data_IF_741752754980
#
_entry.id   IF_741752754980
#
_cell.length_a   1.000
_cell.length_b   1.000
_cell.length_c   1.000
_cell.angle_alpha   90.00
_cell.angle_beta   90.00
_cell.angle_gamma   90.00
#
_symmetry.space_group_name_H-M   'P 1'
#
loop_
_entity.id
_entity.type
_entity.pdbx_description
1 polymer ?
#
# COMPACT_ATOMS: atom_id res chain seq x y z
N UNK A 1 -21.54 -36.38 2.84
CA UNK A 1 -20.28 -36.87 3.48
C UNK A 1 -19.18 -36.07 2.88
N UNK A 2 -18.39 -36.01 3.68
CA UNK A 2 -17.49 -35.10 3.69
C UNK A 2 -16.25 -36.35 2.74
N UNK A 3 -15.82 -36.16 1.63
CA UNK A 3 -14.57 -36.34 0.75
C UNK A 3 -13.61 -36.11 1.16
N UNK A 4 -12.77 -37.27 2.31
CA UNK A 4 -11.21 -36.34 2.47
C UNK A 4 -10.66 -36.13 0.81
N UNK A 5 -10.14 -34.64 1.66
CA UNK A 5 -9.50 -34.30 0.17
C UNK A 5 -8.04 -35.16 -0.19
N UNK A 6 -7.87 -35.55 -1.63
CA UNK A 6 -7.02 -35.94 -2.16
C UNK A 6 -5.75 -35.66 -1.54
N UNK A 7 -4.43 -36.28 -1.36
CA UNK A 7 -3.02 -35.48 -0.93
C UNK A 7 -1.58 -36.23 -2.02
N UNK A 8 -0.97 -35.35 -1.64
CA UNK A 8 0.05 -35.66 -2.97
C UNK A 8 0.72 -37.28 -2.24
N UNK A 9 0.32 -37.23 -1.20
CA UNK A 9 0.77 -38.99 -0.78
C UNK A 9 0.02 -40.12 -1.68
N UNK A 10 -1.50 -39.99 -1.58
CA UNK A 10 -1.96 -40.45 -2.45
C UNK A 10 -2.18 -40.90 -4.17
N UNK A 11 -1.48 -39.81 -4.72
CA UNK A 11 -0.93 -39.72 -5.91
C UNK A 11 0.16 -40.58 -6.10
N UNK A 12 1.43 -40.34 -4.96
CA UNK A 12 2.34 -41.24 -4.77
C UNK A 12 2.59 -42.06 -5.10
N UNK A 13 1.28 -42.81 -3.75
CA UNK A 13 1.29 -44.32 -3.79
C UNK A 13 0.72 -45.06 -5.41
N UNK A 14 -0.33 -44.41 -5.67
CA UNK A 14 -1.02 -44.85 -6.83
C UNK A 14 -0.03 -44.83 -8.28
N UNK A 15 0.74 -43.64 -8.26
CA UNK A 15 2.04 -43.82 -9.17
C UNK A 15 2.97 -44.53 -8.94
N UNK A 16 3.41 -45.10 -7.90
CA UNK A 16 4.44 -45.70 -7.29
C UNK A 16 5.54 -45.23 -7.33
N UNK A 17 5.79 -43.39 -6.44
CA UNK A 17 6.69 -43.08 -7.43
C UNK A 17 6.63 -41.94 -5.10
N UNK A 18 8.08 -41.81 -5.31
CA UNK A 18 7.87 -40.69 -4.26
C UNK A 18 7.29 -40.05 -4.00
N UNK A 19 6.44 -38.94 -2.96
CA UNK A 19 6.06 -37.60 -2.67
C UNK A 19 6.69 -36.71 -3.23
N UNK A 20 8.06 -36.84 -2.98
CA UNK A 20 9.21 -36.06 -3.90
C UNK A 20 9.05 -36.04 -5.20
N UNK A 21 8.96 -36.72 -6.17
CA UNK A 21 8.58 -36.85 -7.70
C UNK A 21 7.41 -36.13 -8.04
N UNK A 22 6.16 -36.71 -6.95
CA UNK A 22 5.20 -36.10 -7.34
C UNK A 22 5.31 -34.59 -6.99
N UNK A 23 5.01 -34.16 -6.38
CA UNK A 23 6.00 -32.52 -5.73
C UNK A 23 6.42 -32.09 -7.16
N UNK A 24 7.51 -32.66 -7.31
CA UNK A 24 8.62 -32.15 -8.39
C UNK A 24 7.89 -32.07 -9.89
N UNK A 25 6.87 -32.84 -10.45
CA UNK A 25 6.09 -33.08 -11.39
C UNK A 25 4.76 -31.97 -11.46
N UNK A 26 4.46 -31.98 -10.53
CA UNK A 26 3.04 -30.86 -10.33
C UNK A 26 3.62 -29.76 -10.21
N UNK A 27 4.67 -29.20 -9.53
CA UNK A 27 5.30 -27.75 -9.65
C UNK A 27 6.22 -27.70 -10.61
N UNK A 28 6.18 -28.40 -11.59
CA UNK A 28 7.01 -28.29 -12.60
C UNK A 28 8.84 -28.03 -12.31
N UNK A 29 9.38 -28.65 -11.49
CA UNK A 29 10.36 -28.22 -11.05
C UNK A 29 11.58 -29.32 -10.86
N UNK A 30 12.86 -28.88 -11.00
CA UNK A 30 13.76 -30.48 -10.97
C UNK A 30 13.32 -30.98 -12.56
N UNK A 31 14.21 -32.46 -12.19
CA UNK A 31 14.01 -33.55 -13.33
C UNK A 31 13.38 -34.48 -12.60
N UNK A 32 12.24 -34.69 -13.61
CA UNK A 32 11.24 -36.27 -13.42
C UNK A 32 11.09 -36.39 -15.08
N UNK A 33 11.20 -37.62 -15.15
CA UNK A 33 11.07 -38.70 -16.65
C UNK A 33 9.40 -38.18 -17.53
N UNK A 34 9.62 -37.75 -18.12
CA UNK A 34 8.21 -36.99 -19.02
C UNK A 34 7.09 -38.21 -19.01
N UNK A 35 7.26 -39.57 -19.28
CA UNK A 35 6.23 -40.70 -19.10
C UNK A 35 5.42 -40.48 -17.81
N UNK A 36 6.47 -40.15 -16.86
CA UNK A 36 6.04 -40.29 -14.75
C UNK A 36 5.84 -39.20 -15.23
N UNK A 37 6.14 -38.28 -15.26
CA UNK A 37 5.46 -36.52 -15.01
C UNK A 37 3.90 -36.67 -15.84
N UNK A 38 3.93 -37.18 -16.66
CA UNK A 38 2.08 -37.25 -17.29
C UNK A 38 1.40 -37.97 -16.61
N UNK A 39 1.94 -39.32 -16.61
CA UNK A 39 1.21 -40.34 -15.66
C UNK A 39 0.66 -39.94 -14.01
N UNK A 40 1.70 -38.49 -13.74
CA UNK A 40 1.20 -37.84 -12.13
C UNK A 40 0.54 -37.10 -12.57
N UNK A 41 0.51 -36.00 -13.46
CA UNK A 41 -0.78 -35.16 -13.64
C UNK A 41 -1.87 -35.76 -13.91
N UNK A 42 -2.03 -36.68 -14.80
CA UNK A 42 -3.15 -37.09 -15.60
C UNK A 42 -3.90 -38.14 -13.84
N UNK A 43 -3.14 -38.47 -13.39
CA UNK A 43 -3.53 -39.54 -11.90
C UNK A 43 -4.29 -38.17 -11.19
N UNK A 44 -3.60 -36.91 -11.03
CA UNK A 44 -3.88 -36.17 -10.16
C UNK A 44 -5.40 -35.22 -10.61
N UNK A 45 -5.17 -35.01 -11.76
CA UNK A 45 -6.57 -34.76 -12.44
C UNK A 45 -7.60 -35.31 -11.86
N UNK A 46 -7.63 -37.02 -12.36
CA UNK A 46 -8.61 -37.77 -12.57
C UNK A 46 -8.79 -37.90 -10.71
N UNK A 47 -8.23 -37.78 -10.08
CA UNK A 47 -8.98 -37.65 -8.63
C UNK A 47 -9.23 -36.38 -8.10
N UNK A 48 -8.69 -35.43 -8.78
CA UNK A 48 -9.55 -33.80 -8.36
C UNK A 48 -8.78 -33.19 -7.55
N UNK A 49 -7.20 -33.51 -8.24
CA UNK A 49 -6.42 -32.91 -6.70
C UNK A 49 -6.54 -31.42 -7.06
N UNK A 50 -6.74 -31.17 -5.32
CA UNK A 50 -6.29 -29.21 -5.80
C UNK A 50 -5.03 -29.50 -4.80
N UNK A 51 -4.05 -28.48 -5.02
CA UNK A 51 -3.33 -28.36 -3.88
C UNK A 51 -3.63 -27.47 -2.97
N UNK A 52 -3.69 -27.26 -1.69
CA UNK A 52 -3.61 -26.92 -0.80
C UNK A 52 -2.70 -25.79 -0.03
N UNK A 53 -3.10 -24.47 -0.35
CA UNK A 53 -2.32 -23.41 -0.37
C UNK A 53 -1.72 -23.37 0.53
N UNK A 54 -1.96 -23.59 1.62
CA UNK A 54 -1.77 -23.68 3.50
C UNK A 54 -0.47 -24.51 3.07
N UNK A 55 -0.46 -26.13 3.17
CA UNK A 55 0.76 -27.10 2.87
C UNK A 55 1.81 -26.34 2.12
N UNK A 56 1.11 -25.69 1.03
CA UNK A 56 2.78 -25.31 0.35
C UNK A 56 3.27 -24.42 0.98
N UNK A 57 2.62 -22.70 1.62
CA UNK A 57 3.32 -22.11 2.24
C UNK A 57 3.94 -22.43 3.23
N UNK A 58 3.50 -23.43 4.40
CA UNK A 58 4.20 -24.04 5.27
C UNK A 58 5.50 -24.83 4.61
N UNK A 59 5.55 -25.67 3.62
CA UNK A 59 6.68 -26.23 2.95
C UNK A 59 7.71 -25.27 2.59
N UNK A 60 7.32 -24.01 1.87
CA UNK A 60 7.93 -22.93 1.53
C UNK A 60 8.44 -21.69 2.50
N UNK A 61 7.69 -21.95 3.84
CA UNK A 61 7.62 -21.23 4.67
C UNK A 61 7.47 -19.55 4.28
N UNK A 62 6.49 -19.36 3.10
CA UNK A 62 6.05 -18.45 2.43
C UNK A 62 4.92 -18.10 2.39
N UNK A 63 3.92 -17.50 2.46
CA UNK A 63 2.72 -17.25 2.11
C UNK A 63 2.52 -17.08 0.45
N UNK A 64 3.37 -15.90 -0.03
CA UNK A 64 3.44 -14.94 -1.60
C UNK A 64 2.18 -14.11 -1.05
N UNK A 65 1.79 -13.73 0.14
CA UNK A 65 0.89 -12.58 0.10
C UNK A 65 1.61 -11.24 1.15
N UNK A 66 1.18 -10.15 0.51
CA UNK A 66 1.01 -9.57 1.62
C UNK A 66 0.14 -8.30 1.99
N UNK A 67 0.12 -7.49 2.90
CA UNK A 67 -1.10 -7.33 3.70
C UNK A 67 -0.99 -5.92 3.52
N UNK A 68 -1.64 -5.13 2.29
CA UNK A 68 -2.07 -3.42 2.50
C UNK A 68 -2.77 -3.17 3.32
N UNK A 69 -2.61 -2.74 4.09
CA UNK A 69 -3.72 -1.76 5.36
C UNK A 69 -3.70 -0.62 5.03
N UNK A 70 -5.19 -0.33 4.58
CA UNK A 70 -5.92 1.02 4.13
C UNK A 70 -7.45 1.67 4.36
N UNK A 71 -7.68 2.02 5.50
CA UNK A 71 -9.28 2.83 6.26
C UNK A 71 -9.80 3.43 5.20
N UNK A 72 -9.21 3.95 3.85
CA UNK A 72 -9.95 5.04 2.96
C UNK A 72 -9.61 4.81 1.52
N UNK A 73 -10.15 3.37 1.18
CA UNK A 73 -10.13 3.26 0.19
C UNK A 73 -10.75 4.12 -0.80
N UNK A 74 -12.15 5.00 -0.55
CA UNK A 74 -12.36 5.90 -1.75
C UNK A 74 -11.46 7.35 -1.65
N UNK A 75 -10.23 7.36 -1.31
CA UNK A 75 -9.07 8.20 -1.51
C UNK A 75 -8.34 7.71 -2.47
N UNK A 76 -8.16 8.13 -4.16
CA UNK A 76 -7.94 8.46 -5.20
C UNK A 76 -6.23 7.80 -5.06
N UNK A 77 -5.40 8.56 -4.15
CA UNK A 77 -4.03 8.26 -4.08
C UNK A 77 -3.65 6.84 -3.62
N UNK A 78 -4.69 6.71 -2.99
CA UNK A 78 -4.27 5.23 -1.80
C UNK A 78 -4.64 3.88 -2.33
N UNK A 79 -5.34 4.69 -3.73
CA UNK A 79 -6.15 3.12 -4.89
C UNK A 79 -4.99 3.31 -5.68
N UNK A 80 -4.52 4.17 -6.15
CA UNK A 80 -3.16 4.14 -6.94
C UNK A 80 -2.14 3.73 -6.69
N UNK A 81 -1.94 4.07 -5.55
CA UNK A 81 -0.94 3.21 -4.41
C UNK A 81 -1.16 1.83 -4.68
N UNK A 82 -1.98 1.35 -4.45
CA UNK A 82 -3.02 -0.26 -4.31
C UNK A 82 -2.24 -0.90 -5.51
N UNK A 83 -2.83 -0.36 -6.50
CA UNK A 83 -2.87 -0.47 -7.89
C UNK A 83 -0.94 -0.91 -8.70
N UNK A 84 -0.24 -0.05 -8.08
CA UNK A 84 1.45 -0.14 -8.47
C UNK A 84 1.90 -1.54 -7.62
N UNK A 85 1.38 -1.44 -6.10
CA UNK A 85 1.91 -2.49 -5.39
C UNK A 85 1.62 -3.79 -5.92
N UNK A 86 0.36 -3.67 -6.79
CA UNK A 86 -0.56 -5.15 -7.09
C UNK A 86 0.42 -5.67 -8.51
N UNK A 87 0.83 -4.23 -9.82
CA UNK A 87 1.43 -4.87 -10.67
C UNK A 87 2.86 -5.21 -9.97
N UNK A 88 3.56 -4.70 -9.01
CA UNK A 88 4.89 -4.89 -9.13
C UNK A 88 5.38 -6.05 -7.74
N UNK A 89 3.90 -7.02 -7.21
CA UNK A 89 3.89 -8.13 -6.82
C UNK A 89 3.70 -9.02 -7.43
N UNK A 90 2.60 -8.74 -8.24
CA UNK A 90 2.31 -9.80 -9.83
C UNK A 90 3.67 -10.32 -10.21
N UNK A 91 4.46 -9.53 -10.65
CA UNK A 91 5.79 -9.52 -11.57
C UNK A 91 6.64 -10.28 -10.96
N UNK A 92 6.72 -10.57 -9.18
CA UNK A 92 7.57 -11.20 -8.39
C UNK A 92 6.54 -12.67 -7.69
N UNK A 93 5.19 -12.81 -8.42
CA UNK A 93 4.45 -14.13 -7.67
C UNK A 93 3.83 -13.78 -6.81
N UNK A 94 3.46 -12.45 -5.85
CA UNK A 94 3.11 -12.24 -4.71
C UNK A 94 1.83 -11.89 -5.37
N UNK A 95 0.57 -11.86 -4.02
CA UNK A 95 -0.68 -11.12 -4.16
C UNK A 95 -0.46 -10.21 -2.50
N UNK A 96 -1.17 -9.00 -2.89
CA UNK A 96 -1.69 -8.19 -2.16
C UNK A 96 -3.12 -8.17 -2.01
N UNK A 97 -3.36 -8.33 -0.74
CA UNK A 97 -4.65 -8.14 0.22
C UNK A 97 -4.77 -6.95 0.71
N UNK A 98 -5.84 -6.03 0.73
CA UNK A 98 -6.37 -5.23 1.41
C UNK A 98 -7.19 -5.02 2.46
N UNK A 99 -7.24 -4.95 3.59
CA UNK A 99 -7.42 -4.58 4.61
C UNK A 99 -7.94 -2.99 5.91
N UNK A 100 -8.91 -2.60 5.81
CA UNK A 100 -8.80 -1.48 6.57
C UNK A 100 -9.64 -1.27 7.77
N UNK A 101 -10.73 -2.27 8.41
CA UNK A 101 -10.95 -2.63 9.07
C UNK A 101 -10.57 -3.20 10.23
N UNK A 102 -9.38 -4.51 10.54
CA UNK A 102 -8.49 -5.21 11.17
C UNK A 102 -8.40 -4.19 12.31
N UNK A 103 -8.78 -5.13 13.33
CA UNK A 103 -7.89 -4.55 14.50
C UNK A 103 -6.38 -4.95 14.54
N UNK A 104 -5.38 -3.92 15.10
CA UNK A 104 -3.69 -4.30 14.88
C UNK A 104 -3.09 -5.50 15.50
N UNK A 105 -4.01 -6.13 16.31
CA UNK A 105 -3.72 -6.87 17.23
C UNK A 105 -4.04 -8.44 16.40
N UNK A 106 -4.98 -8.11 15.70
CA UNK A 106 -4.92 -9.50 14.86
C UNK A 106 -4.42 -9.57 13.79
N UNK A 107 -3.60 -8.74 13.11
CA UNK A 107 -2.70 -8.61 11.83
C UNK A 107 -1.50 -9.90 12.50
N UNK A 108 -1.03 -10.31 13.51
CA UNK A 108 -0.32 -11.07 14.07
C UNK A 108 -1.03 -12.69 13.61
N UNK A 109 -2.24 -13.09 12.77
CA UNK A 109 -3.15 -14.10 13.13
C UNK A 109 -3.12 -14.14 11.33
N UNK A 110 -2.54 -13.12 10.48
CA UNK A 110 -2.69 -13.16 9.43
C UNK A 110 -1.77 -13.99 8.62
N UNK A 111 -1.86 -14.53 7.91
CA UNK A 111 -0.89 -15.55 7.01
C UNK A 111 -0.41 -14.96 5.90
N UNK A 112 0.18 -13.95 5.81
CA UNK A 112 0.86 -12.78 5.37
C UNK A 112 2.76 -12.67 4.95
N UNK A 113 3.59 -12.55 3.97
CA UNK A 113 4.90 -12.40 4.28
C UNK A 113 5.43 -11.15 4.64
N UNK A 114 4.60 -10.15 4.75
CA UNK A 114 4.58 -8.52 4.93
C UNK A 114 3.48 -7.70 4.77
N UNK A 115 3.77 -6.19 5.43
CA UNK A 115 2.64 -5.57 5.89
C UNK A 115 3.14 -3.82 5.04
N UNK A 116 2.27 -3.37 4.51
CA UNK A 116 2.13 -2.08 3.82
C UNK A 116 1.39 -1.00 4.36
N UNK A 117 1.98 -0.17 4.86
CA UNK A 117 1.11 0.78 5.33
C UNK A 117 1.06 1.75 4.83
N UNK A 118 0.25 2.54 4.56
CA UNK A 118 -0.43 3.62 3.79
C UNK A 118 0.37 4.85 3.93
N UNK A 119 0.79 5.23 4.74
CA UNK A 119 1.09 6.53 5.94
C UNK A 119 2.08 6.17 7.22
N UNK A 120 2.76 7.60 7.70
CA UNK A 120 3.66 7.28 9.09
C UNK A 120 2.89 7.17 10.24
N UNK A 121 1.55 8.09 10.34
CA UNK A 121 0.95 8.13 11.30
C UNK A 121 0.15 7.04 11.50
N UNK A 122 -0.35 5.68 10.65
CA UNK A 122 -0.94 4.79 10.92
C UNK A 122 0.46 3.45 11.08
N UNK A 123 1.68 3.94 10.41
CA UNK A 123 2.37 2.75 10.85
C UNK A 123 3.13 3.48 12.30
N UNK A 124 2.96 4.36 13.09
CA UNK A 124 2.92 4.75 14.55
C UNK A 124 2.14 4.17 15.01
N UNK A 125 1.07 4.56 14.96
CA UNK A 125 -0.03 3.60 15.28
C UNK A 125 0.00 2.36 16.16
N UNK A 126 0.16 1.89 14.79
CA UNK A 126 0.29 0.31 14.40
C UNK A 126 1.66 -0.36 15.47
N UNK A 127 3.01 0.46 15.02
CA UNK A 127 4.01 -0.28 16.27
C UNK A 127 3.58 0.31 17.78
N UNK A 128 2.99 0.86 17.94
CA UNK A 128 2.44 1.15 19.25
C UNK A 128 1.48 0.55 20.12
N UNK A 129 0.37 0.05 19.08
CA UNK A 129 -0.67 -1.10 19.66
C UNK A 129 -0.22 -2.31 19.46
N UNK A 130 1.01 -2.66 18.43
CA UNK A 130 1.55 -4.16 18.21
C UNK A 130 2.18 -4.18 19.07
N UNK A 131 2.77 -3.58 20.07
CA UNK A 131 4.02 -4.15 20.72
C UNK A 131 5.28 -4.23 20.09
N UNK A 132 6.60 -4.96 20.69
CA UNK A 132 7.83 -4.95 20.34
C UNK A 132 7.91 -5.93 19.65
N UNK A 133 7.16 -6.92 19.88
CA UNK A 133 7.25 -8.52 18.71
C UNK A 133 6.77 -8.94 17.51
N UNK A 134 6.95 -8.03 16.40
CA UNK A 134 6.66 -8.23 15.44
C UNK A 134 7.24 -8.84 14.44
N UNK A 135 7.21 -10.22 14.07
CA UNK A 135 7.59 -10.84 12.94
C UNK A 135 7.79 -10.78 11.86
N UNK A 136 6.70 -10.20 11.68
CA UNK A 136 6.37 -9.50 10.09
C UNK A 136 7.28 -8.65 9.57
N UNK A 137 7.42 -8.20 8.16
CA UNK A 137 8.56 -7.51 7.81
C UNK A 137 7.34 -6.01 7.69
N UNK A 138 7.72 -4.69 7.74
CA UNK A 138 6.95 -4.07 7.68
C UNK A 138 7.50 -3.08 6.67
N UNK A 139 6.69 -2.12 6.10
CA UNK A 139 6.95 -1.04 4.77
C UNK A 139 6.51 0.25 5.17
N UNK A 140 6.41 1.28 5.42
CA UNK A 140 5.22 1.99 5.23
C UNK A 140 5.83 3.16 3.92
N UNK A 141 4.69 3.87 3.26
CA UNK A 141 4.24 5.04 2.60
C UNK A 141 4.78 5.94 3.57
N UNK A 142 5.11 7.20 3.04
CA UNK A 142 5.95 8.36 4.21
C UNK A 142 5.21 9.44 3.02
N UNK A 143 4.77 10.62 3.67
CA UNK A 143 4.55 11.77 2.96
C UNK A 143 5.70 13.14 3.73
N UNK A 144 6.54 12.83 4.08
CA UNK A 144 7.81 13.35 5.23
C UNK A 144 7.19 13.46 6.36
N UNK A 145 6.38 13.23 6.91
CA UNK A 145 5.60 14.04 8.36
C UNK A 145 6.23 13.45 9.18
N UNK A 146 6.64 13.94 10.62
CA UNK A 146 7.18 13.77 11.64
C UNK A 146 6.63 12.49 12.49
N UNK A 147 6.79 11.48 11.95
CA UNK A 147 5.81 10.55 13.36
C UNK A 147 7.22 9.64 13.55
N UNK A 148 6.83 9.37 15.17
CA UNK A 148 7.57 8.07 16.24
C UNK A 148 8.00 6.84 15.36
N UNK A 149 8.13 6.64 14.32
CA UNK A 149 8.73 5.12 13.63
C UNK A 149 9.93 4.57 13.89
N UNK A 150 10.16 3.60 14.01
CA UNK A 150 11.76 2.95 14.12
C UNK A 150 12.35 2.60 13.09
N UNK A 151 13.69 3.38 13.22
CA UNK A 151 14.45 3.23 11.76
C UNK A 151 14.23 2.13 11.38
N UNK A 152 14.16 0.79 12.08
CA UNK A 152 14.25 -0.65 11.13
C UNK A 152 13.27 -1.00 10.50
N UNK A 153 12.28 0.37 10.32
CA UNK A 153 10.55 0.07 9.38
C UNK A 153 11.25 1.05 8.06
N UNK A 154 11.56 0.23 6.68
CA UNK A 154 11.39 0.69 5.34
C UNK A 154 10.36 2.25 5.51
N UNK A 155 10.76 3.23 4.91
CA UNK A 155 9.94 4.23 4.40
C UNK A 155 10.09 4.72 2.85
N UNK A 156 9.16 4.52 2.12
CA UNK A 156 8.96 4.44 0.79
C UNK A 156 8.25 6.07 0.22
N UNK A 157 9.52 7.28 0.26
CA UNK A 157 8.69 8.48 0.26
C UNK A 157 8.05 8.87 -0.80
N UNK A 158 7.16 10.03 -1.25
CA UNK A 158 6.48 10.66 -2.25
C UNK A 158 7.14 12.20 -1.90
N UNK A 159 7.98 12.74 -2.94
CA UNK A 159 8.60 13.80 -2.91
C UNK A 159 7.75 14.88 -3.15
N UNK A 160 6.89 15.22 -1.74
CA UNK A 160 5.79 16.38 -2.20
C UNK A 160 6.17 18.07 -2.26
N UNK A 161 7.61 17.94 -2.15
CA UNK A 161 8.15 19.49 -1.84
C UNK A 161 8.55 19.53 -3.30
N UNK A 162 8.80 18.51 -4.27
CA UNK A 162 9.16 18.28 -5.62
C UNK A 162 7.93 18.79 -6.33
N UNK A 163 6.42 17.86 -5.74
CA UNK A 163 5.02 17.52 -6.74
C UNK A 163 4.32 19.19 -6.33
N UNK A 164 4.53 19.89 -5.16
CA UNK A 164 4.02 21.31 -5.05
C UNK A 164 5.38 22.06 -5.74
N UNK A 165 6.31 21.86 -6.19
CA UNK A 165 7.03 23.01 -6.67
C UNK A 165 6.67 23.07 -8.37
N UNK A 166 6.22 22.48 -8.55
CA UNK A 166 5.63 21.58 -10.15
C UNK A 166 4.19 22.06 -10.46
N UNK A 167 3.51 21.98 -9.13
CA UNK A 167 1.63 22.49 -8.92
C UNK A 167 2.51 23.50 -9.42
N UNK A 168 3.14 24.40 -8.46
CA UNK A 168 3.40 25.69 -8.58
C UNK A 168 4.04 27.11 -9.39
N UNK A 169 5.17 25.54 -10.34
CA UNK A 169 5.51 26.10 -11.78
C UNK A 169 4.51 26.53 -12.54
N UNK A 170 3.09 25.47 -12.86
CA UNK A 170 2.55 25.51 -13.51
C UNK A 170 1.18 26.06 -13.51
N UNK A 171 1.14 26.85 -12.13
CA UNK A 171 0.07 27.70 -12.22
C UNK A 171 0.78 29.19 -12.35
N UNK A 172 1.77 29.43 -12.23
CA UNK A 172 2.62 30.18 -12.78
C UNK A 172 2.75 30.52 -14.12
N UNK A 173 3.17 29.71 -14.59
CA UNK A 173 2.91 29.34 -16.32
C UNK A 173 1.86 29.78 -16.55
N UNK A 174 0.49 29.74 -16.27
CA UNK A 174 -0.83 29.34 -16.66
C UNK A 174 -1.39 31.05 -16.49
N UNK A 175 -0.42 31.77 -16.15
CA UNK A 175 -0.43 33.35 -15.64
C UNK A 175 -1.43 34.03 -14.28
N UNK A 176 -0.94 32.82 -13.51
CA UNK A 176 -1.51 33.11 -11.82
C UNK A 176 -0.83 33.81 -11.32
N UNK A 177 -1.02 35.13 -10.85
CA UNK A 177 0.02 35.75 -9.99
C UNK A 177 -0.46 35.72 -8.93
N UNK A 178 -1.72 35.82 -7.94
CA UNK A 178 -1.85 35.26 -6.75
C UNK A 178 -2.22 33.77 -6.27
N UNK A 179 -1.60 33.20 -5.46
CA UNK A 179 -1.40 31.57 -5.41
C UNK A 179 -1.55 31.78 -3.84
N UNK A 180 -2.45 31.25 -3.08
CA UNK A 180 -2.59 30.58 -2.32
C UNK A 180 -2.44 29.38 -1.50
N UNK A 181 -1.51 29.37 -0.62
CA UNK A 181 -1.91 27.88 0.18
C UNK A 181 -2.76 27.88 1.38
N UNK A 182 -3.74 26.82 1.05
CA UNK A 182 -4.67 26.31 1.82
C UNK A 182 -4.44 24.81 2.57
N UNK A 183 -4.15 24.90 3.73
CA UNK A 183 -4.21 23.64 4.51
C UNK A 183 -4.74 23.69 5.98
N UNK A 184 -5.89 22.07 6.60
CA UNK A 184 -6.48 22.03 6.68
C UNK A 184 -5.94 21.76 8.46
N UNK A 185 -5.27 22.26 8.90
CA UNK A 185 -4.21 21.72 10.33
C UNK A 185 -3.48 23.08 10.52
N UNK A 186 -2.94 23.10 12.03
CA UNK A 186 -1.87 24.05 12.23
C UNK A 186 -0.96 24.25 10.99
N UNK A 187 -0.23 24.76 10.74
CA UNK A 187 0.98 24.98 9.60
C UNK A 187 2.22 24.43 10.36
N UNK A 188 2.60 23.33 10.18
CA UNK A 188 4.08 22.58 10.78
C UNK A 188 4.89 23.12 9.93
N UNK A 189 5.87 23.92 10.04
CA UNK A 189 7.16 24.28 9.75
C UNK A 189 7.97 23.92 9.32
N UNK A 190 7.45 21.85 9.52
CA UNK A 190 8.53 21.05 9.10
C UNK A 190 7.69 20.12 7.65
N UNK A 191 6.47 20.94 7.57
CA UNK A 191 5.80 20.21 6.17
C UNK A 191 6.59 20.17 4.77
N UNK A 192 6.95 19.35 4.31
CA UNK A 192 7.17 19.48 2.92
C UNK A 192 6.87 20.54 1.57
N UNK A 193 5.66 20.03 1.85
CA UNK A 193 4.18 21.11 1.02
C UNK A 193 4.19 22.31 0.93
N UNK A 194 4.19 23.09 2.64
CA UNK A 194 4.61 24.25 2.87
C UNK A 194 5.59 24.73 2.99
N UNK A 195 6.94 23.78 2.80
CA UNK A 195 8.15 24.41 2.87
C UNK A 195 8.36 24.95 1.30
N UNK A 196 7.96 24.23 0.18
CA UNK A 196 8.27 24.20 -1.12
C UNK A 196 6.89 25.61 -1.40
N UNK A 197 6.01 26.05 -0.65
CA UNK A 197 5.34 27.02 -0.95
C UNK A 197 6.05 27.90 -0.54
N UNK A 198 6.16 28.20 0.57
CA UNK A 198 6.99 29.61 1.46
C UNK A 198 8.22 29.67 0.37
N UNK A 199 9.24 28.48 -0.26
CA UNK A 199 10.12 29.15 -0.97
C UNK A 199 10.01 29.51 -2.29
N UNK A 200 9.20 29.05 -2.72
CA UNK A 200 8.38 29.67 -4.28
C UNK A 200 8.09 31.13 -3.93
N UNK A 201 7.11 31.25 -2.74
CA UNK A 201 6.84 32.75 -2.87
C UNK A 201 8.03 33.56 -2.55
N UNK A 202 9.20 33.15 -1.44
CA UNK A 202 9.90 33.72 -1.55
C UNK A 202 10.99 34.54 -2.59
N UNK A 203 10.94 33.24 -2.85
CA UNK A 203 11.76 33.77 -4.48
C UNK A 203 11.10 34.50 -5.82
N UNK A 204 9.43 34.28 -6.16
CA UNK A 204 8.67 35.03 -6.65
C UNK A 204 8.34 36.61 -6.31
N UNK A 205 8.26 36.75 -5.19
CA UNK A 205 7.25 37.63 -4.80
C UNK A 205 8.69 38.74 -3.22
N UNK A 206 9.68 38.21 -3.17
CA UNK A 206 10.59 38.49 -2.43
C UNK A 206 10.26 38.40 -0.77
N UNK A 207 11.09 38.45 0.04
CA UNK A 207 10.78 38.48 1.67
C UNK A 207 9.82 38.88 2.38
N UNK A 208 9.60 40.33 1.91
CA UNK A 208 8.70 40.88 2.55
C UNK A 208 7.32 41.09 1.94
N UNK A 209 7.08 39.88 0.68
CA UNK A 209 5.13 39.99 0.26
C UNK A 209 5.15 38.64 1.17
N UNK A 210 5.96 38.03 1.59
CA UNK A 210 5.00 36.38 1.52
C UNK A 210 4.04 35.80 2.64
N UNK A 211 4.61 36.97 3.84
CA UNK A 211 3.33 36.83 4.67
C UNK A 211 2.02 36.91 4.37
N UNK A 212 1.66 38.08 3.50
CA UNK A 212 0.20 37.98 2.74
C UNK A 212 -0.75 36.69 1.75
N UNK A 213 0.02 36.00 1.47
CA UNK A 213 -0.33 34.69 0.69
C UNK A 213 -0.63 33.51 1.11
N UNK A 214 0.37 33.47 2.72
CA UNK A 214 0.34 32.14 3.56
C UNK A 214 -1.61 32.53 4.25
N UNK A 215 -2.20 31.34 4.08
CA UNK A 215 -3.31 31.58 5.09
C UNK A 215 -3.73 30.21 6.07
N UNK A 216 -3.46 30.20 6.72
CA UNK A 216 -3.64 29.09 7.82
C UNK A 216 -5.60 29.34 7.60
N UNK A 217 -6.00 28.21 6.82
CA UNK A 217 -7.54 27.87 6.70
C UNK A 217 -8.08 26.99 7.60
N UNK A 218 -8.20 27.28 8.92
CA UNK A 218 -9.02 26.19 9.52
C UNK A 218 -10.18 26.17 8.71
N UNK A 219 -10.63 24.85 9.01
CA UNK A 219 -11.88 24.05 8.41
C UNK A 219 -13.01 24.86 7.48
N UNK A 220 -13.41 25.43 8.68
CA UNK A 220 -14.73 26.71 8.72
C UNK A 220 -14.21 28.06 8.12
N UNK A 221 -12.81 28.47 8.09
CA UNK A 221 -12.65 29.40 7.42
C UNK A 221 -12.35 29.19 5.58
N UNK A 222 -12.34 28.24 5.27
CA UNK A 222 -12.58 27.31 4.29
C UNK A 222 -13.48 27.90 3.17
N UNK A 223 -14.63 26.88 4.25
CA UNK A 223 -16.19 27.06 3.66
C UNK A 223 -16.29 29.27 3.48
N UNK A 224 -15.84 30.23 4.16
CA UNK A 224 -15.97 31.42 4.51
C UNK A 224 -15.34 32.09 3.47
N UNK A 225 -14.49 31.64 3.11
CA UNK A 225 -13.61 32.34 1.88
C UNK A 225 -14.02 31.62 0.69
N UNK A 226 -14.60 30.77 0.40
CA UNK A 226 -15.32 30.33 -0.90
C UNK A 226 -16.23 31.04 -0.90
N UNK A 227 -17.54 31.55 -0.11
CA UNK A 227 -18.72 31.64 -0.13
C UNK A 227 -17.98 33.01 -0.62
N UNK A 228 -17.44 34.05 -0.28
CA UNK A 228 -16.77 35.07 0.05
C UNK A 228 -16.30 36.01 -1.79
N UNK A 229 -15.15 34.61 -2.32
CA UNK A 229 -14.86 34.65 -3.46
C UNK A 229 -16.00 34.68 -4.82
N UNK A 230 -16.77 34.34 -4.94
CA UNK A 230 -18.08 34.42 -5.83
C UNK A 230 -17.29 32.64 -6.74
N UNK A 231 -15.96 32.37 -6.34
CA UNK A 231 -15.07 30.97 -7.10
C UNK A 231 -15.70 29.63 -6.73
N UNK A 232 -16.72 29.43 -6.37
CA UNK A 232 -17.47 28.22 -6.02
C UNK A 232 -18.36 27.54 -7.06
N UNK A 233 -17.43 26.62 -7.84
CA UNK A 233 -18.13 25.77 -9.14
C UNK A 233 -19.58 25.29 -8.30
N UNK A 234 -20.69 25.57 -8.81
CA UNK A 234 -21.99 24.81 -8.62
C UNK A 234 -22.50 23.95 -8.22
N UNK A 235 -21.39 22.67 -8.77
CA UNK A 235 -21.40 21.25 -8.08
C UNK A 235 -20.64 20.61 -6.76
N UNK A 236 -19.92 22.14 -6.01
CA UNK A 236 -19.24 22.14 -4.86
C UNK A 236 -20.38 22.51 -3.93
N UNK A 237 -21.54 22.87 -4.19
CA UNK A 237 -22.52 23.64 -3.18
C UNK A 237 -23.70 22.34 -2.58
N UNK A 238 -23.68 21.20 -3.43
CA UNK A 238 -25.03 20.26 -3.23
C UNK A 238 -24.48 19.16 -2.30
N UNK A 239 -23.67 19.22 -1.88
CA UNK A 239 -23.40 18.00 -0.73
C UNK A 239 -23.40 18.98 1.23
N UNK A 240 -24.33 19.18 1.70
CA UNK A 240 -24.80 19.15 2.93
C UNK A 240 -25.05 17.90 3.70
#
# INVERSE_FOLDING_TARGET
>A
MDKKPVTRKDIAELCEVSISVVSRALNNSGYVEESKRKKIIATAERLGYVPQPVAMSLQERRTKQLLYYCKDLNNEYYLDMYRGMCQAANERGYLVTVSGVMKFERMKDTMVDGIIMPNEDTTSYYMKKGGKNYYLPVVSASFCNVADIPKSVPLVETDMYKAMEIALNYLNSTGHKIIAYGFPYDMDNQNSRYLAYKDYIRKVIGNAGWGKYVLAIHKNAMKILLKRSNMVPPHLTARA
#
